data_IF_967202436555
#
_entry.id   IF_967202436555
#
_cell.length_a   1.000
_cell.length_b   1.000
_cell.length_c   1.000
_cell.angle_alpha   90.00
_cell.angle_beta   90.00
_cell.angle_gamma   90.00
#
_symmetry.space_group_name_H-M   'P 1'
#
loop_
_entity.id
_entity.type
_entity.pdbx_description
1 polymer ?
#
# COMPACT_ATOMS: atom_id res chain seq x y z
N UNK A 1 0.92 -14.49 1.08
CA UNK A 1 1.09 -14.60 -0.13
C UNK A 1 1.73 -12.94 -0.78
N UNK A 2 2.64 -13.51 -1.88
CA UNK A 2 3.64 -12.03 -1.98
C UNK A 2 3.39 -10.56 -2.36
N UNK A 3 3.41 -9.77 -2.23
CA UNK A 3 2.46 -8.19 -2.55
C UNK A 3 2.59 -8.28 -4.38
N UNK A 4 3.82 -8.44 -5.29
CA UNK A 4 3.38 -8.65 -6.65
C UNK A 4 2.35 -9.30 -6.64
N UNK A 5 2.16 -10.99 -6.71
CA UNK A 5 1.23 -11.37 -7.29
C UNK A 5 0.06 -11.40 -6.57
N UNK A 6 -0.33 -10.45 -5.74
CA UNK A 6 -1.43 -10.52 -5.23
C UNK A 6 -1.70 -8.67 -6.46
N UNK A 7 -1.13 -8.16 -6.22
CA UNK A 7 -0.92 -6.98 -7.22
C UNK A 7 -1.50 -6.96 -8.33
N UNK A 8 -0.90 -8.36 -8.92
CA UNK A 8 -1.42 -8.68 -10.27
C UNK A 8 -2.85 -9.14 -10.34
N UNK A 9 -3.56 -10.09 -9.13
CA UNK A 9 -4.30 -10.76 -9.29
C UNK A 9 -5.43 -10.00 -9.10
N UNK A 10 -5.56 -8.11 -9.15
CA UNK A 10 -6.36 -8.01 -8.74
C UNK A 10 -6.15 -6.46 -9.81
N UNK A 11 -7.43 -6.00 -10.20
CA UNK A 11 -6.97 -4.66 -11.32
C UNK A 11 -7.23 -3.75 -10.46
N UNK A 12 -6.67 -2.13 -11.15
CA UNK A 12 -6.70 -1.12 -10.32
C UNK A 12 -8.30 -0.54 -9.87
N UNK A 13 -9.20 -1.15 -10.64
CA UNK A 13 -10.51 -0.15 -10.27
C UNK A 13 -10.71 -0.80 -9.33
N UNK A 14 -10.78 -2.57 -8.85
CA UNK A 14 -10.65 -3.05 -7.58
C UNK A 14 -9.94 -2.82 -6.39
N UNK A 15 -9.05 -2.34 -6.60
CA UNK A 15 -7.99 -1.67 -5.88
C UNK A 15 -8.35 -0.43 -5.17
N UNK A 16 -8.90 0.54 -6.43
CA UNK A 16 -9.15 2.01 -5.78
C UNK A 16 -10.39 1.92 -5.52
N UNK A 17 -11.45 1.50 -5.78
CA UNK A 17 -12.73 0.87 -5.22
C UNK A 17 -12.16 0.80 -3.76
N UNK A 18 -11.22 -0.27 -2.94
CA UNK A 18 -11.20 -0.43 -1.68
C UNK A 18 -10.61 0.38 -1.25
N UNK A 19 -9.54 1.18 -1.82
CA UNK A 19 -9.05 2.28 -0.78
C UNK A 19 -10.16 3.68 -0.70
N UNK A 20 -10.45 3.69 -1.74
CA UNK A 20 -11.85 4.51 -1.40
C UNK A 20 -13.22 4.56 -0.29
N UNK A 21 -13.05 3.03 -0.06
CA UNK A 21 -13.52 2.67 1.49
C UNK A 21 -13.17 2.79 2.45
N UNK A 22 -11.88 2.04 2.16
CA UNK A 22 -11.10 2.36 3.27
C UNK A 22 -10.54 3.92 4.05
N UNK A 23 -10.66 4.62 2.44
CA UNK A 23 -10.26 5.92 2.91
C UNK A 23 -10.70 6.61 2.69
N UNK A 24 -12.14 7.30 2.79
CA UNK A 24 -12.74 8.46 2.32
C UNK A 24 -12.12 9.67 1.99
N UNK A 25 -12.43 10.00 0.31
CA UNK A 25 -11.57 10.81 0.38
C UNK A 25 -11.04 10.83 -0.78
N UNK A 26 -10.31 10.03 -1.24
CA UNK A 26 -8.75 9.23 -1.70
C UNK A 26 -9.29 9.37 -3.48
N UNK A 27 -10.58 9.18 -3.17
CA UNK A 27 -10.81 9.12 -5.29
C UNK A 27 -10.25 10.44 -6.13
N UNK A 28 -10.18 11.24 -5.57
CA UNK A 28 -9.65 12.58 -6.22
C UNK A 28 -8.07 12.13 -6.45
N UNK A 29 -7.48 11.10 -5.76
CA UNK A 29 -5.90 10.84 -5.97
C UNK A 29 -5.87 9.22 -7.43
N UNK A 30 -6.98 9.66 -7.80
CA UNK A 30 -6.88 8.21 -8.95
C UNK A 30 -5.87 8.57 -9.79
N UNK A 31 -5.59 9.26 -10.20
CA UNK A 31 -4.85 9.76 -11.63
C UNK A 31 -3.07 9.12 -10.64
N UNK A 32 -2.73 9.93 -9.73
CA UNK A 32 -1.25 9.62 -9.27
C UNK A 32 -1.28 8.12 -8.58
N UNK A 33 -2.22 7.08 -8.05
CA UNK A 33 -2.35 6.14 -7.72
C UNK A 33 -2.12 5.02 -8.93
N UNK A 34 -2.94 5.38 -10.59
CA UNK A 34 -3.05 4.47 -11.29
C UNK A 34 -1.91 4.73 -11.98
N UNK A 35 -1.05 5.85 -11.87
CA UNK A 35 0.39 5.92 -11.94
C UNK A 35 1.32 4.76 -11.38
N UNK A 36 1.26 5.37 -10.08
CA UNK A 36 1.97 4.10 -8.87
C UNK A 36 1.61 2.44 -9.52
N UNK A 37 0.64 2.29 -9.53
CA UNK A 37 0.13 0.81 -10.41
C UNK A 37 0.78 0.61 -11.19
N UNK A 38 0.50 1.12 -12.62
CA UNK A 38 1.67 0.84 -13.55
C UNK A 38 2.85 0.46 -13.40
N UNK A 39 3.75 1.54 -13.07
CA UNK A 39 4.81 1.43 -12.27
C UNK A 39 5.44 0.48 -11.53
N UNK A 40 4.66 -0.21 -10.33
CA UNK A 40 5.02 -1.53 -9.81
C UNK A 40 4.68 -2.49 -10.08
N UNK A 41 3.57 -2.56 -11.61
CA UNK A 41 3.43 -3.74 -12.64
C UNK A 41 4.53 -3.93 -13.00
N UNK A 42 5.35 -3.10 -13.72
CA UNK A 42 6.45 -3.02 -14.69
C UNK A 42 7.90 -3.36 -13.72
N UNK A 43 7.96 -3.28 -12.60
CA UNK A 43 9.29 -3.46 -11.62
C UNK A 43 9.18 -5.06 -11.56
N UNK A 44 10.29 -5.57 -11.56
CA UNK A 44 11.17 -6.83 -10.72
C UNK A 44 11.02 -7.00 -9.81
N UNK A 45 10.04 -7.80 -8.81
CA UNK A 45 10.50 -8.07 -7.66
C UNK A 45 11.93 -8.57 -6.82
N UNK A 46 12.13 -7.64 -5.65
CA UNK A 46 13.81 -8.07 -4.62
C UNK A 46 13.30 -9.11 -3.95
N UNK A 47 13.10 -10.38 -3.77
CA UNK A 47 12.98 -11.23 -2.94
C UNK A 47 13.33 -10.91 -1.73
N UNK A 48 12.36 -10.71 -0.45
CA UNK A 48 12.67 -10.31 0.82
C UNK A 48 12.31 -11.07 2.02
N UNK A 49 13.57 -11.52 2.87
CA UNK A 49 13.11 -12.08 4.12
C UNK A 49 11.79 -11.64 4.99
N UNK A 50 11.78 -10.54 4.91
CA UNK A 50 10.80 -9.55 5.65
C UNK A 50 9.86 -9.49 5.11
N UNK A 51 8.42 -9.01 6.13
CA UNK A 51 6.96 -9.84 6.00
C UNK A 51 7.02 -8.04 6.05
N UNK A 52 5.52 -8.12 5.56
CA UNK A 52 4.36 -6.73 5.58
C UNK A 52 3.38 -7.88 6.72
N UNK A 53 3.50 -7.18 8.01
CA UNK A 53 2.28 -7.77 8.81
C UNK A 53 1.47 -7.11 9.58
N UNK A 54 0.23 -7.63 8.91
CA UNK A 54 -0.65 -6.93 9.32
C UNK A 54 -1.37 -7.24 10.82
N UNK A 55 -1.53 -6.63 11.83
CA UNK A 55 -1.74 -6.59 12.73
C UNK A 55 -3.04 -5.59 13.52
N UNK A 56 -3.28 -5.22 14.96
CA UNK A 56 -3.95 -4.95 15.62
C UNK A 56 -3.27 -3.92 16.03
N UNK A 57 -3.25 -2.54 15.67
CA UNK A 57 -2.80 -1.32 16.48
C UNK A 57 -3.46 -0.48 17.08
N UNK A 58 -2.93 -0.21 18.29
CA UNK A 58 -3.46 1.11 19.15
C UNK A 58 -3.36 2.15 18.39
N UNK A 59 -4.67 3.38 18.40
CA UNK A 59 -4.50 4.85 17.56
C UNK A 59 -3.32 5.65 18.61
N UNK A 60 -2.68 6.50 17.44
CA UNK A 60 -1.80 7.37 18.25
C UNK A 60 -2.52 8.27 19.26
N UNK A 61 -3.96 8.63 19.61
CA UNK A 61 -4.95 9.33 19.96
C UNK A 61 -6.36 8.69 20.63
N UNK A 62 -6.56 7.80 21.95
CA UNK A 62 -7.88 7.24 22.32
C UNK A 62 -7.79 6.03 22.27
N UNK A 63 -8.64 5.56 23.01
CA UNK A 63 -8.75 4.05 22.94
C UNK A 63 -9.06 3.12 21.45
N UNK A 64 -9.45 3.96 20.52
CA UNK A 64 -9.54 2.91 18.96
C UNK A 64 -8.41 2.09 18.68
N UNK A 65 -8.77 1.03 18.20
CA UNK A 65 -7.76 0.07 17.02
C UNK A 65 -8.00 0.22 16.17
N UNK A 66 -7.10 0.14 15.51
CA UNK A 66 -7.51 -0.14 13.37
C UNK A 66 -6.09 -1.09 13.43
N UNK A 67 -6.33 -1.86 12.20
CA UNK A 67 -5.82 -2.87 11.11
C UNK A 67 -4.86 -2.17 10.41
N UNK A 68 -3.22 -2.56 10.38
CA UNK A 68 -2.69 -2.02 9.86
C UNK A 68 -1.23 -2.82 9.82
N UNK A 69 -0.33 -2.46 9.23
CA UNK A 69 1.19 -2.66 9.40
C UNK A 69 2.14 -1.51 9.83
N UNK A 70 3.02 -1.60 10.50
CA UNK A 70 3.78 -0.75 10.45
C UNK A 70 4.92 0.01 9.42
N UNK A 71 5.03 1.18 9.64
CA UNK A 71 5.68 1.85 8.86
C UNK A 71 6.78 1.48 8.25
N UNK A 72 8.02 0.93 9.28
CA UNK A 72 8.98 0.29 8.92
C UNK A 72 8.89 -0.94 8.10
N UNK A 73 8.20 -1.57 7.91
CA UNK A 73 7.89 -2.85 6.98
C UNK A 73 7.98 -2.16 5.57
N UNK A 74 7.54 -0.77 5.46
CA UNK A 74 8.08 -0.28 4.21
C UNK A 74 9.14 0.50 3.90
N UNK A 75 10.27 0.83 4.97
CA UNK A 75 11.04 1.43 5.09
C UNK A 75 12.06 0.55 3.89
N UNK A 76 12.35 0.63 2.59
CA UNK A 76 12.43 -0.12 1.66
C UNK A 76 12.61 0.65 0.16
N UNK A 77 12.88 0.51 -0.87
CA UNK A 77 12.57 0.40 -2.26
C UNK A 77 11.05 -0.35 -2.79
N UNK A 78 10.71 -0.13 -3.35
CA UNK A 78 9.24 -0.46 -4.25
C UNK A 78 9.96 -2.14 -4.67
N UNK A 79 10.36 -2.11 -4.90
CA UNK A 79 10.67 -3.59 -5.64
C UNK A 79 10.97 -4.77 -4.20
N UNK A 80 11.64 -4.20 -3.88
CA UNK A 80 11.72 -5.03 -2.11
C UNK A 80 10.32 -5.09 -1.66
N UNK A 81 9.58 -4.10 -1.53
CA UNK A 81 8.32 -4.32 -0.52
C UNK A 81 7.06 -5.20 -1.85
N UNK A 82 7.58 -5.20 -3.19
CA UNK A 82 6.99 -6.63 -3.74
C UNK A 82 7.25 -7.48 -3.82
N UNK A 83 8.57 -8.23 -3.09
CA UNK A 83 9.17 -9.19 -3.18
C UNK A 83 8.66 -9.58 -1.23
N UNK A 84 8.35 -8.59 -0.80
CA UNK A 84 8.02 -9.04 0.50
C UNK A 84 6.76 -9.98 0.65
N UNK A 85 6.17 -10.66 1.73
CA UNK A 85 5.06 -11.43 1.92
C UNK A 85 4.54 -10.42 2.89
N UNK A 86 3.05 -10.56 2.21
CA UNK A 86 1.88 -9.83 3.03
C UNK A 86 1.32 -11.34 4.33
N UNK A 87 1.13 -10.82 5.39
CA UNK A 87 0.65 -11.69 6.57
C UNK A 87 -0.17 -11.18 7.27
N UNK A 88 -1.45 -11.90 7.74
CA UNK A 88 -2.07 -11.62 9.01
C UNK A 88 -1.43 -12.46 10.60
N UNK A 89 -2.07 -11.51 11.56
CA UNK A 89 -1.73 -12.05 12.78
C UNK A 89 -2.97 -12.05 13.27
N UNK A 90 -3.62 -12.71 14.36
CA UNK A 90 -4.67 -13.60 14.97
C UNK A 90 -5.37 -12.25 15.29
N UNK A 91 -6.61 -12.26 14.22
CA UNK A 91 -7.62 -11.22 14.89
C UNK A 91 -7.48 -10.47 13.82
N UNK A 92 -6.83 -10.31 12.82
CA UNK A 92 -6.41 -9.31 11.69
C UNK A 92 -7.88 -9.81 10.76
N UNK A 93 -9.12 -9.21 10.43
CA UNK A 93 -10.50 -9.38 9.16
C UNK A 93 -10.26 -9.09 8.41
N UNK A 94 -9.26 -8.74 7.77
CA UNK A 94 -8.88 -8.01 6.51
C UNK A 94 -8.85 -8.78 5.26
N UNK A 95 -9.76 -8.82 4.42
CA UNK A 95 -9.65 -9.60 2.61
C UNK A 95 -8.43 -9.16 2.37
N UNK A 96 -8.04 -10.31 1.49
CA UNK A 96 -6.47 -9.97 0.75
C UNK A 96 -6.56 -8.42 -0.32
N UNK A 97 -7.40 -8.75 -1.10
CA UNK A 97 -7.54 -6.72 -1.31
C UNK A 97 -7.50 -5.70 -0.64
N UNK A 98 -8.11 -5.97 0.23
CA UNK A 98 -7.88 -4.56 1.39
C UNK A 98 -6.15 -4.59 2.53
N UNK A 99 -6.19 -5.79 2.52
CA UNK A 99 -4.61 -5.42 2.95
C UNK A 99 -3.40 -5.40 1.63
N UNK A 100 -3.72 -5.86 0.35
CA UNK A 100 -2.95 -4.84 -0.85
C UNK A 100 -3.44 -3.74 -0.69
N UNK A 101 -4.68 -3.24 -0.97
CA UNK A 101 -4.98 -1.95 -0.78
C UNK A 101 -4.31 -0.67 0.02
N UNK A 102 -3.97 -1.24 1.51
CA UNK A 102 -3.44 -0.73 2.19
C UNK A 102 -2.06 -0.47 2.29
N UNK A 103 -1.20 -1.47 2.18
CA UNK A 103 -0.08 -2.07 1.31
C UNK A 103 0.28 -0.57 0.21
N UNK A 104 -0.48 -1.36 -0.78
CA UNK A 104 -0.29 -0.44 -1.99
C UNK A 104 -0.13 1.42 -1.37
N UNK A 105 -1.19 1.80 -1.04
CA UNK A 105 -1.01 3.15 -0.14
C UNK A 105 -0.02 3.50 0.28
N UNK A 106 0.66 2.67 1.86
CA UNK A 106 1.39 2.61 2.52
C UNK A 106 3.58 2.54 1.47
N UNK A 107 3.23 1.65 0.20
CA UNK A 107 4.22 1.78 -0.73
C UNK A 107 4.33 2.98 -1.21
N UNK A 108 3.09 4.19 -1.64
CA UNK A 108 3.28 5.46 -2.41
C UNK A 108 4.04 6.11 -1.69
N UNK A 109 3.48 6.36 -0.28
CA UNK A 109 3.69 7.23 0.96
C UNK A 109 5.33 6.89 1.53
N UNK A 110 5.74 5.61 1.95
CA UNK A 110 6.51 5.25 2.58
C UNK A 110 7.51 4.56 2.21
N UNK A 111 7.52 4.25 1.25
CA UNK A 111 8.64 3.15 0.33
C UNK A 111 9.41 4.35 -0.43
N UNK A 112 10.56 4.06 -0.43
CA UNK A 112 11.45 4.92 -2.41
C UNK A 112 10.88 4.30 -2.96
N UNK A 113 10.37 5.10 -3.37
CA UNK A 113 9.97 5.37 -4.85
C UNK A 113 11.06 5.28 -6.19
N UNK A 114 10.63 4.80 -7.32
CA UNK A 114 11.79 5.71 -8.56
C UNK A 114 11.12 6.81 -8.97
N UNK A 115 12.48 7.56 -9.55
CA UNK A 115 12.36 8.82 -10.25
C UNK A 115 11.33 9.20 -11.18
N UNK A 116 10.17 7.93 -11.76
CA UNK A 116 9.46 8.02 -12.65
C UNK A 116 8.28 8.84 -11.96
N UNK A 117 8.13 8.33 -10.28
CA UNK A 117 7.02 8.68 -10.18
C UNK A 117 6.79 9.69 -9.13
N UNK A 118 8.08 10.57 -9.40
CA UNK A 118 8.24 11.87 -8.57
C UNK A 118 7.46 13.12 -8.92
N UNK A 119 6.69 13.37 -10.15
CA UNK A 119 5.93 14.07 -10.60
C UNK A 119 4.33 14.02 -9.88
N UNK A 120 4.26 12.53 -10.06
CA UNK A 120 2.56 12.06 -9.49
C UNK A 120 2.75 11.32 -7.72
N UNK A 121 3.68 11.50 -7.30
CA UNK A 121 3.60 12.02 -5.80
C UNK A 121 3.84 13.70 -4.89
N UNK A 122 4.48 14.19 -6.13
CA UNK A 122 4.12 15.59 -5.35
C UNK A 122 2.89 16.15 -5.56
N UNK A 123 1.88 15.27 -6.88
CA UNK A 123 0.25 15.68 -6.75
C UNK A 123 -0.32 15.09 -5.65
N UNK A 124 0.58 13.54 -5.05
CA UNK A 124 -0.48 12.68 -4.41
C UNK A 124 -0.41 13.30 -3.06
N UNK A 125 1.00 14.28 -2.23
CA UNK A 125 1.56 14.99 -1.16
C UNK A 125 0.73 16.03 -0.89
N UNK A 126 0.32 16.81 -1.77
CA UNK A 126 -0.03 18.55 -2.17
C UNK A 126 -1.31 18.29 -1.26
N UNK A 127 -0.70 19.97 -0.30
CA UNK A 127 -2.36 20.08 0.67
C UNK A 127 -3.01 20.34 0.16
N UNK A 128 -3.87 19.65 0.45
CA UNK A 128 -5.54 20.46 -0.17
C UNK A 128 -5.93 21.55 0.18
N UNK A 129 -5.88 22.72 -0.61
CA UNK A 129 -6.49 23.79 -0.53
C UNK A 129 -7.84 23.92 -0.34
#
# INVERSE_FOLDING_TARGET
MIVYELLQAYDFDEIMSTIADMFPGTAKYREPLHEAYNILLGLKPVPSKKDIRYKIMPAPRGEEKYMGAEDRDFDTTWEVCLGKNLSREKGVDLSDVEMLANAFVNICFLARHPKAFDAAYAELTRPSR
#
